data_IF_828845069765
#
_entry.id   IF_828845069765
#
_cell.length_a   1.000
_cell.length_b   1.000
_cell.length_c   1.000
_cell.angle_alpha   90.00
_cell.angle_beta   90.00
_cell.angle_gamma   90.00
#
_symmetry.space_group_name_H-M   'P 1'
#
loop_
_entity.id
_entity.type
_entity.pdbx_description
1 polymer ?
#
# COMPACT_ATOMS: atom_id res chain seq x y z
N UNK A 1 40.08 -18.10 -26.67
CA UNK A 1 41.11 -19.08 -26.59
C UNK A 1 42.49 -18.15 -26.04
N UNK A 2 43.04 -17.40 -26.05
CA UNK A 2 43.89 -16.62 -25.70
C UNK A 2 44.16 -16.46 -23.99
N UNK A 3 43.18 -16.61 -23.26
CA UNK A 3 42.83 -16.12 -22.26
C UNK A 3 42.63 -17.31 -21.55
N UNK A 4 41.89 -18.51 -22.06
CA UNK A 4 42.11 -20.14 -20.98
C UNK A 4 43.40 -20.46 -20.91
N UNK A 5 44.25 -20.11 -22.33
CA UNK A 5 45.96 -20.84 -22.64
C UNK A 5 46.60 -19.94 -21.48
N UNK A 6 46.56 -19.01 -21.08
CA UNK A 6 47.03 -18.10 -20.65
C UNK A 6 47.00 -18.38 -19.16
N UNK A 7 45.74 -18.65 -18.31
CA UNK A 7 45.32 -19.14 -17.48
C UNK A 7 45.67 -20.83 -17.08
N UNK A 8 45.46 -21.32 -17.33
CA UNK A 8 46.26 -22.92 -17.86
C UNK A 8 47.69 -22.63 -17.58
N UNK A 9 48.71 -22.19 -18.04
CA UNK A 9 49.93 -22.11 -17.98
C UNK A 9 50.28 -21.42 -16.78
N UNK A 10 49.57 -20.33 -16.45
CA UNK A 10 49.70 -19.10 -15.03
C UNK A 10 49.38 -20.68 -13.94
N UNK A 11 48.51 -21.32 -13.93
CA UNK A 11 48.10 -21.93 -12.41
C UNK A 11 49.40 -23.18 -12.32
N UNK A 12 49.84 -23.80 -13.91
CA UNK A 12 50.93 -24.86 -14.36
C UNK A 12 51.98 -24.39 -13.41
N UNK A 13 52.58 -22.90 -13.59
CA UNK A 13 53.51 -21.86 -13.07
C UNK A 13 53.41 -21.77 -11.54
N UNK A 14 52.13 -21.74 -10.75
CA UNK A 14 52.09 -21.61 -9.84
C UNK A 14 52.26 -23.10 -9.03
N UNK A 15 52.35 -23.97 -9.55
CA UNK A 15 52.53 -25.57 -9.16
C UNK A 15 50.92 -25.87 -8.75
N UNK A 16 49.87 -25.22 -9.13
CA UNK A 16 48.33 -25.81 -8.89
C UNK A 16 47.65 -27.31 -9.56
N UNK A 17 49.10 -27.38 -11.18
CA UNK A 17 48.43 -28.08 -11.97
C UNK A 17 50.09 -28.33 -12.80
N UNK A 18 50.42 -30.02 -12.65
CA UNK A 18 51.04 -29.94 -13.78
C UNK A 18 51.13 -29.66 -14.88
N UNK A 19 52.51 -29.21 -16.22
CA UNK A 19 52.39 -28.57 -17.56
C UNK A 19 51.89 -29.61 -18.44
N UNK A 20 51.74 -31.02 -17.67
CA UNK A 20 51.31 -31.69 -18.38
C UNK A 20 49.68 -32.25 -18.23
N UNK A 21 49.25 -31.54 -17.42
CA UNK A 21 47.93 -31.56 -16.78
C UNK A 21 47.16 -30.02 -18.02
N UNK A 22 47.57 -29.39 -17.66
CA UNK A 22 47.56 -27.81 -18.49
C UNK A 22 47.11 -28.14 -20.02
N UNK A 23 48.13 -28.62 -20.75
CA UNK A 23 48.18 -29.35 -22.17
C UNK A 23 47.08 -30.10 -22.07
N UNK A 24 46.28 -30.85 -21.17
CA UNK A 24 45.09 -32.25 -21.50
C UNK A 24 44.36 -30.87 -21.64
N UNK A 25 44.33 -30.52 -20.23
CA UNK A 25 42.82 -29.64 -19.91
C UNK A 25 42.49 -28.80 -21.19
N UNK A 26 43.86 -28.27 -21.71
CA UNK A 26 43.10 -27.14 -23.02
C UNK A 26 41.98 -27.51 -23.72
N UNK A 27 41.92 -28.54 -24.69
CA UNK A 27 41.46 -29.19 -25.51
C UNK A 27 40.10 -29.16 -25.04
N UNK A 28 39.90 -29.78 -23.79
CA UNK A 28 38.89 -30.47 -22.71
C UNK A 28 37.94 -29.26 -22.43
N UNK A 29 38.83 -28.53 -22.13
CA UNK A 29 37.82 -27.01 -21.83
C UNK A 29 36.93 -26.32 -22.46
N UNK A 30 38.08 -26.28 -23.91
CA UNK A 30 38.01 -25.50 -25.13
C UNK A 30 37.08 -26.37 -25.66
N UNK A 31 36.23 -27.63 -25.83
CA UNK A 31 35.71 -28.38 -26.46
C UNK A 31 34.39 -28.05 -25.71
N UNK A 32 34.12 -27.62 -24.57
CA UNK A 32 33.18 -27.76 -23.36
C UNK A 32 32.65 -25.87 -23.52
N UNK A 33 33.31 -25.21 -24.26
CA UNK A 33 33.73 -24.00 -24.30
C UNK A 33 33.34 -22.95 -22.48
N UNK A 34 34.10 -23.93 -22.10
CA UNK A 34 34.25 -23.40 -20.47
C UNK A 34 35.80 -22.38 -20.60
N UNK A 35 35.37 -20.86 -20.65
CA UNK A 35 36.43 -19.81 -20.55
C UNK A 35 36.13 -19.24 -21.96
N UNK A 36 35.79 -19.47 -23.53
CA UNK A 36 35.38 -18.70 -24.14
C UNK A 36 34.75 -17.56 -23.81
N UNK A 37 35.65 -16.13 -23.87
CA UNK A 37 34.56 -14.46 -23.62
C UNK A 37 33.41 -15.18 -24.07
N UNK A 38 32.28 -14.65 -23.46
CA UNK A 38 31.06 -15.38 -23.63
C UNK A 38 30.58 -13.94 -24.30
N UNK A 39 30.32 -13.83 -25.53
CA UNK A 39 29.78 -12.98 -26.17
C UNK A 39 28.19 -12.90 -25.96
N UNK A 40 27.87 -12.33 -25.08
CA UNK A 40 26.57 -12.15 -23.97
C UNK A 40 25.74 -11.61 -25.31
N UNK A 41 24.60 -12.90 -25.67
CA UNK A 41 24.19 -12.62 -26.30
C UNK A 41 22.54 -13.70 -25.40
N UNK A 42 22.36 -13.17 -24.63
CA UNK A 42 21.75 -14.50 -23.49
C UNK A 42 20.59 -13.55 -22.57
N UNK A 43 19.48 -13.35 -23.12
CA UNK A 43 18.26 -13.26 -22.57
C UNK A 43 18.03 -15.02 -21.88
N UNK A 44 17.95 -14.87 -20.75
CA UNK A 44 17.79 -16.28 -19.94
C UNK A 44 18.50 -17.37 -19.51
N UNK A 45 18.72 -17.30 -18.25
CA UNK A 45 19.03 -18.32 -17.51
C UNK A 45 19.00 -17.22 -15.76
N UNK A 46 19.08 -18.15 -14.98
CA UNK A 46 18.89 -17.15 -13.41
C UNK A 46 20.01 -16.88 -12.85
N UNK A 47 20.61 -15.68 -12.46
CA UNK A 47 21.38 -15.16 -11.84
C UNK A 47 21.59 -15.51 -10.30
N UNK A 48 21.91 -16.74 -9.49
CA UNK A 48 22.57 -16.67 -8.86
C UNK A 48 23.81 -15.80 -8.14
N UNK A 49 23.45 -15.15 -7.39
CA UNK A 49 24.58 -13.93 -6.97
C UNK A 49 24.57 -12.46 -7.50
N UNK A 50 23.25 -11.80 -8.00
CA UNK A 50 22.71 -10.59 -8.16
C UNK A 50 22.72 -10.39 -6.14
N UNK A 51 23.74 -9.86 -5.74
CA UNK A 51 23.82 -9.15 -4.49
C UNK A 51 22.81 -7.54 -4.89
N UNK A 52 21.50 -8.38 -4.55
CA UNK A 52 20.58 -7.16 -3.95
C UNK A 52 20.80 -6.31 -3.76
N UNK A 53 20.40 -4.96 -5.19
CA UNK A 53 20.38 -3.57 -4.95
C UNK A 53 19.71 -3.05 -3.78
N UNK A 54 20.41 -2.82 -2.50
CA UNK A 54 19.91 -2.35 -1.75
C UNK A 54 18.74 -1.67 -1.37
N UNK A 55 19.24 -0.52 -2.59
CA UNK A 55 18.67 0.80 -2.71
C UNK A 55 17.37 0.64 -3.38
N UNK A 56 16.83 -0.93 -3.86
CA UNK A 56 15.36 -0.88 -4.84
C UNK A 56 14.41 -1.80 -4.23
N UNK A 57 15.06 -2.84 -3.20
CA UNK A 57 14.17 -3.32 -2.74
C UNK A 57 13.57 -3.44 -1.20
N UNK A 58 13.20 -1.97 -0.31
CA UNK A 58 12.88 -1.78 0.46
C UNK A 58 11.02 -1.85 0.46
N UNK A 59 10.23 -1.44 -0.55
CA UNK A 59 9.22 -0.87 -0.56
C UNK A 59 8.20 -0.95 -1.44
N UNK A 60 8.81 -1.72 -2.25
CA UNK A 60 8.27 -2.25 -3.40
C UNK A 60 7.50 -3.77 -3.89
N UNK A 61 6.32 -3.96 -3.27
CA UNK A 61 6.12 -5.16 -3.05
C UNK A 61 6.67 -6.36 -4.58
N UNK A 62 7.00 -7.17 -4.33
CA UNK A 62 7.50 -8.09 -5.19
C UNK A 62 6.78 -8.48 -6.59
N UNK A 63 5.93 -7.31 -7.01
CA UNK A 63 5.05 -7.45 -7.86
C UNK A 63 5.29 -7.46 -8.90
N UNK A 64 6.39 -6.47 -9.49
CA UNK A 64 6.96 -6.34 -11.29
C UNK A 64 7.54 -7.48 -11.26
N UNK A 65 7.47 -8.61 -11.57
CA UNK A 65 8.06 -9.55 -12.15
C UNK A 65 8.79 -9.53 -13.88
N UNK A 66 7.62 -8.60 -14.57
CA UNK A 66 8.47 -8.76 -16.16
C UNK A 66 6.85 -7.79 -16.18
N UNK A 67 7.32 -7.68 -17.83
CA UNK A 67 5.78 -6.89 -18.70
C UNK A 67 4.53 -7.38 -19.16
N UNK A 68 5.20 -8.84 -18.77
CA UNK A 68 3.83 -10.14 -19.21
C UNK A 68 3.08 -9.76 -17.86
N UNK A 69 3.26 -9.82 -16.32
CA UNK A 69 1.91 -9.50 -15.44
C UNK A 69 1.34 -8.06 -15.89
N UNK A 70 2.07 -7.33 -16.39
CA UNK A 70 1.48 -5.61 -16.60
C UNK A 70 0.34 -6.12 -17.47
N UNK A 71 0.85 -6.71 -18.84
CA UNK A 71 -0.25 -7.07 -19.78
C UNK A 71 -1.31 -7.94 -19.82
N UNK A 72 -1.26 -9.27 -18.88
CA UNK A 72 -2.48 -9.70 -18.40
C UNK A 72 -3.32 -8.98 -17.43
N UNK A 73 -2.45 -8.57 -16.33
CA UNK A 73 -3.46 -7.40 -16.12
C UNK A 73 -4.36 -6.21 -16.20
N UNK A 74 -4.02 -5.83 -17.25
CA UNK A 74 -4.58 -5.06 -18.21
C UNK A 74 -5.65 -5.89 -19.02
N UNK A 75 -5.11 -6.88 -19.22
CA UNK A 75 -6.15 -7.71 -20.01
C UNK A 75 -7.38 -9.13 -18.92
N UNK A 76 -6.72 -8.71 -17.60
CA UNK A 76 -8.29 -8.84 -16.79
C UNK A 76 -9.01 -7.53 -16.15
N UNK A 77 -8.54 -6.50 -16.36
CA UNK A 77 -9.30 -5.22 -16.36
C UNK A 77 -10.57 -5.51 -17.31
N UNK A 78 -9.73 -5.12 -18.52
CA UNK A 78 -10.56 -4.92 -19.75
C UNK A 78 -11.55 -6.10 -19.44
N UNK A 79 -11.19 -7.31 -19.78
CA UNK A 79 -11.82 -8.65 -19.58
C UNK A 79 -13.52 -8.42 -18.47
N UNK A 80 -12.96 -7.76 -17.49
CA UNK A 80 -14.15 -7.51 -16.57
C UNK A 80 -14.79 -6.77 -16.38
N UNK A 81 -14.16 -5.63 -17.30
CA UNK A 81 -14.99 -4.50 -17.22
C UNK A 81 -16.13 -4.67 -18.62
N UNK A 82 -15.79 -5.53 -19.55
CA UNK A 82 -16.49 -5.75 -20.94
C UNK A 82 -17.59 -7.13 -19.98
N UNK A 83 -17.19 -8.16 -19.52
CA UNK A 83 -18.41 -9.00 -18.82
C UNK A 83 -19.33 -7.87 -17.99
N UNK A 84 -18.99 -7.31 -16.63
CA UNK A 84 -20.11 -6.11 -16.36
C UNK A 84 -21.10 -5.52 -17.44
N UNK A 85 -20.85 -5.28 -18.26
CA UNK A 85 -21.73 -4.40 -19.37
C UNK A 85 -22.36 -5.38 -19.79
N UNK A 86 -22.03 -6.64 -19.95
CA UNK A 86 -22.84 -7.75 -20.84
C UNK A 86 -23.55 -8.65 -19.82
N UNK A 87 -23.18 -8.61 -18.44
CA UNK A 87 -23.90 -10.21 -17.80
C UNK A 87 -24.75 -9.61 -16.96
N UNK A 88 -25.03 -8.16 -16.62
CA UNK A 88 -25.08 -7.49 -15.25
C UNK A 88 -24.27 -8.14 -14.08
N UNK A 89 -24.36 -7.46 -12.73
CA UNK A 89 -23.28 -7.63 -12.12
C UNK A 89 -23.15 -9.41 -11.47
N UNK A 90 -23.68 -9.81 -11.97
CA UNK A 90 -23.54 -11.91 -11.33
C UNK A 90 -22.27 -12.18 -12.19
N UNK A 91 -22.32 -11.89 -13.30
CA UNK A 91 -21.38 -12.75 -14.29
C UNK A 91 -19.96 -12.15 -14.15
N UNK A 92 -19.34 -11.27 -13.43
CA UNK A 92 -18.00 -11.24 -13.20
C UNK A 92 -17.63 -12.46 -12.08
N UNK A 93 -18.19 -12.78 -11.18
CA UNK A 93 -17.86 -13.61 -10.09
C UNK A 93 -17.09 -14.94 -10.77
N UNK A 94 -18.11 -15.63 -11.45
CA UNK A 94 -17.44 -16.99 -12.03
C UNK A 94 -16.05 -16.85 -13.02
N UNK A 95 -15.97 -15.29 -13.62
CA UNK A 95 -14.41 -15.51 -14.13
C UNK A 95 -13.56 -14.66 -13.34
N UNK A 96 -13.82 -14.22 -12.62
CA UNK A 96 -12.91 -13.67 -11.48
C UNK A 96 -12.57 -15.27 -10.77
N UNK A 97 -13.24 -15.76 -10.39
CA UNK A 97 -13.06 -17.25 -9.57
C UNK A 97 -12.03 -17.91 -10.62
N UNK A 98 -12.62 -18.26 -11.68
CA UNK A 98 -11.48 -19.11 -12.58
C UNK A 98 -10.04 -18.11 -13.21
N UNK A 99 -10.06 -16.59 -13.69
CA UNK A 99 -8.49 -16.10 -13.61
C UNK A 99 -8.20 -15.97 -11.85
N UNK A 100 -8.63 -15.98 -11.11
CA UNK A 100 -7.78 -16.32 -9.51
C UNK A 100 -7.32 -17.72 -9.41
N UNK A 101 -7.84 -19.24 -9.96
CA UNK A 101 -7.56 -20.12 -10.12
C UNK A 101 -6.61 -20.55 -10.73
N UNK A 102 -6.60 -19.93 -12.34
CA UNK A 102 -4.90 -20.08 -13.17
C UNK A 102 -4.20 -19.18 -12.76
N UNK A 103 -4.42 -17.73 -12.86
CA UNK A 103 -3.80 -16.78 -12.49
C UNK A 103 -2.47 -16.56 -11.43
N UNK A 104 -3.49 -16.80 -10.52
CA UNK A 104 -2.93 -16.61 -8.53
C UNK A 104 -2.72 -18.34 -8.38
N UNK A 105 -3.19 -19.06 -8.41
CA UNK A 105 -2.78 -20.59 -7.64
C UNK A 105 -1.72 -21.18 -8.69
N UNK A 106 -1.96 -21.14 -10.24
CA UNK A 106 -1.30 -21.92 -11.01
C UNK A 106 -0.43 -21.21 -11.43
N UNK A 107 -0.14 -20.22 -11.80
CA UNK A 107 0.80 -19.23 -12.27
C UNK A 107 1.64 -18.51 -11.36
N UNK A 108 0.68 -18.45 -10.01
CA UNK A 108 1.90 -17.28 -8.88
C UNK A 108 1.64 -16.39 -9.51
N UNK A 109 1.05 -15.57 -10.22
CA UNK A 109 1.41 -14.39 -10.58
C UNK A 109 0.72 -12.89 -9.36
N UNK A 110 1.52 -12.08 -9.24
CA UNK A 110 1.25 -11.20 -8.00
C UNK A 110 0.25 -9.49 -8.14
N UNK A 111 1.12 -9.39 -9.78
CA UNK A 111 0.08 -8.04 -10.00
C UNK A 111 -1.35 -8.43 -10.39
N UNK A 112 -1.52 -9.83 -11.02
CA UNK A 112 -3.09 -10.45 -11.47
C UNK A 112 -3.69 -10.68 -9.82
N UNK A 113 -2.92 -11.14 -8.81
CA UNK A 113 -3.45 -11.72 -7.87
C UNK A 113 -4.54 -10.00 -7.29
N UNK A 114 -2.85 -8.76 -6.76
CA UNK A 114 -4.12 -7.79 -6.59
C UNK A 114 -5.45 -7.17 -7.48
N UNK A 115 -4.96 -7.15 -8.55
CA UNK A 115 -6.32 -7.16 -9.59
C UNK A 115 -7.34 -7.72 -9.68
N UNK A 116 -7.32 -8.88 -8.72
CA UNK A 116 -8.76 -9.75 -8.90
C UNK A 116 -9.47 -9.91 -7.71
N UNK A 117 -8.31 -9.64 -6.60
CA UNK A 117 -8.83 -9.15 -5.30
C UNK A 117 -9.68 -7.64 -5.12
N UNK A 118 -9.32 -6.92 -5.96
CA UNK A 118 -9.80 -5.23 -5.84
C UNK A 118 -11.05 -5.89 -6.97
N UNK A 119 -11.12 -6.64 -8.04
CA UNK A 119 -12.20 -7.15 -8.37
C UNK A 119 -13.54 -7.69 -7.69
N UNK A 120 -12.97 -8.89 -6.61
CA UNK A 120 -14.00 -9.04 -6.13
C UNK A 120 -14.09 -7.88 -5.01
N UNK A 121 -13.53 -7.37 -4.66
CA UNK A 121 -14.21 -6.35 -3.23
C UNK A 121 -15.28 -5.28 -4.46
N UNK A 122 -14.59 -5.19 -5.54
CA UNK A 122 -16.07 -4.30 -6.33
C UNK A 122 -16.99 -4.86 -6.32
N UNK A 123 -17.04 -6.14 -7.20
CA UNK A 123 -18.16 -6.97 -6.92
C UNK A 123 -19.19 -7.56 -6.41
N UNK A 124 -18.34 -8.02 -4.42
CA UNK A 124 -19.35 -7.96 -3.00
C UNK A 124 -19.65 -6.95 -2.98
N UNK A 125 -19.07 -5.44 -3.06
CA UNK A 125 -19.67 -3.86 -2.51
C UNK A 125 -20.97 -3.70 -3.49
N UNK A 126 -20.82 -3.94 -5.07
CA UNK A 126 -22.36 -3.79 -5.91
C UNK A 126 -22.99 -4.90 -5.50
N UNK A 127 -22.86 -5.92 -5.26
CA UNK A 127 -23.64 -6.80 -5.01
C UNK A 127 -24.44 -7.19 -3.94
N UNK A 128 -23.97 -5.97 -2.53
CA UNK A 128 -24.56 -5.66 -1.74
C UNK A 128 -25.40 -4.50 -1.46
N UNK A 129 -24.90 -3.55 -2.04
CA UNK A 129 -25.56 -2.57 -2.30
C UNK A 129 -26.80 -3.15 -3.15
N UNK A 130 -27.10 -3.79 -4.38
CA UNK A 130 -28.18 -4.29 -5.32
C UNK A 130 -29.24 -5.02 -4.34
N UNK A 131 -28.83 -5.82 -3.63
CA UNK A 131 -29.66 -6.69 -3.07
C UNK A 131 -29.55 -6.39 -1.35
N UNK A 132 -28.95 -6.20 -0.44
CA UNK A 132 -29.01 -5.54 0.71
C UNK A 132 -29.03 -3.97 1.23
N UNK A 133 -29.21 -3.09 -0.19
CA UNK A 133 -28.83 -1.89 -0.15
C UNK A 133 -30.15 -1.17 1.23
N UNK A 134 -30.13 -0.13 1.25
CA UNK A 134 -31.73 0.39 2.23
C UNK A 134 -32.49 0.16 2.10
N UNK A 135 -33.57 -0.60 2.36
CA UNK A 135 -34.53 -0.56 2.16
C UNK A 135 -35.87 0.30 2.97
N UNK A 136 -36.55 0.68 2.58
CA UNK A 136 -37.83 1.14 3.36
C UNK A 136 -38.48 0.53 4.21
N UNK A 137 -38.06 -0.24 5.24
CA UNK A 137 -38.68 -0.79 6.15
C UNK A 137 -38.48 -0.81 7.23
N UNK A 138 -37.97 0.71 7.90
CA UNK A 138 -37.60 1.04 9.00
C UNK A 138 -36.51 0.94 9.66
N UNK A 139 -35.61 0.24 8.96
CA UNK A 139 -34.36 -0.20 9.95
C UNK A 139 -33.00 0.63 9.95
N UNK A 140 -32.43 0.78 10.37
CA UNK A 140 -31.51 2.18 10.86
C UNK A 140 -30.28 2.05 9.80
N UNK A 141 -29.94 3.31 9.81
CA UNK A 141 -29.29 3.79 9.03
C UNK A 141 -27.54 2.59 8.92
N UNK A 142 -27.50 1.94 10.38
CA UNK A 142 -26.60 1.43 10.95
C UNK A 142 -26.60 0.05 10.87
N UNK A 143 -27.45 -0.10 10.18
CA UNK A 143 -28.04 -1.88 10.48
C UNK A 143 -27.80 -1.77 8.87
N UNK A 144 -28.09 -1.43 8.12
CA UNK A 144 -28.25 -1.08 6.47
C UNK A 144 -26.21 -1.02 6.58
N UNK A 145 -25.59 -0.16 6.75
CA UNK A 145 -24.11 -0.04 6.93
C UNK A 145 -23.55 -1.30 7.40
N UNK A 146 -24.01 -1.93 8.54
CA UNK A 146 -23.77 -3.52 8.75
C UNK A 146 -24.19 -4.80 7.72
N UNK A 147 -25.22 -4.51 7.38
CA UNK A 147 -26.24 -5.45 6.38
C UNK A 147 -24.76 -5.24 4.96
N UNK A 148 -25.11 -4.70 4.45
CA UNK A 148 -24.32 -4.49 3.19
C UNK A 148 -22.58 -4.66 3.76
N UNK A 149 -22.09 -4.58 4.64
CA UNK A 149 -20.76 -4.75 4.74
C UNK A 149 -20.53 -6.42 4.90
N UNK A 150 -21.70 -7.11 5.79
CA UNK A 150 -21.40 -8.53 6.95
C UNK A 150 -20.80 -9.30 5.39
N UNK A 151 -21.03 -9.36 3.70
CA UNK A 151 -20.51 -10.46 3.10
C UNK A 151 -18.78 -10.33 3.20
N UNK A 152 -18.12 -9.10 3.36
CA UNK A 152 -16.71 -8.60 3.07
C UNK A 152 -16.01 -9.42 4.04
N UNK A 153 -16.10 -9.73 4.98
CA UNK A 153 -14.93 -10.54 5.98
C UNK A 153 -15.31 -12.13 5.29
N UNK A 154 -15.95 -12.84 5.56
CA UNK A 154 -16.43 -14.33 4.89
C UNK A 154 -15.68 -14.69 3.24
N UNK A 155 -16.54 -13.85 2.48
CA UNK A 155 -15.35 -14.26 0.96
C UNK A 155 -13.89 -13.35 1.08
N UNK A 156 -12.98 -12.42 1.65
CA UNK A 156 -11.95 -11.85 1.97
C UNK A 156 -11.27 -13.07 2.58
N UNK A 157 -12.17 -13.85 3.66
CA UNK A 157 -11.22 -15.00 4.50
C UNK A 157 -11.71 -16.64 2.98
N UNK A 158 -12.03 -16.50 3.07
CA UNK A 158 -12.09 -17.98 1.86
C UNK A 158 -11.15 -17.39 0.74
N UNK A 159 -11.10 -16.09 -0.08
CA UNK A 159 -9.79 -15.77 -1.33
C UNK A 159 -8.74 -15.83 -0.40
N UNK A 160 -8.82 -15.34 0.80
CA UNK A 160 -6.92 -15.69 1.23
C UNK A 160 -6.59 -16.89 1.88
N UNK A 161 -7.91 -17.90 2.11
CA UNK A 161 -7.30 -19.07 2.77
C UNK A 161 -6.77 -19.78 1.56
N UNK A 162 -7.77 -19.60 0.45
CA UNK A 162 -7.43 -20.27 -0.77
C UNK A 162 -6.29 -20.13 -1.64
N UNK A 163 -6.33 -18.47 -1.34
CA UNK A 163 -4.93 -18.17 -2.67
C UNK A 163 -3.82 -17.31 -1.77
N UNK A 164 -3.94 -17.03 -0.26
CA UNK A 164 -2.92 -16.60 0.24
C UNK A 164 -2.26 -15.12 -0.59
N UNK A 165 -3.41 -14.50 -0.76
CA UNK A 165 -2.89 -12.81 -1.11
C UNK A 165 -2.39 -12.13 -0.11
N UNK A 166 -2.30 -11.42 0.22
CA UNK A 166 -1.42 -10.44 1.29
C UNK A 166 -2.61 -9.66 1.31
N UNK A 167 -3.10 -8.99 0.22
CA UNK A 167 -4.46 -7.63 -0.25
C UNK A 167 -5.41 -8.20 0.47
N UNK A 168 -5.98 -9.47 0.28
CA UNK A 168 -6.99 -10.10 0.77
C UNK A 168 -7.52 -10.08 2.20
N UNK A 169 -6.02 -10.44 2.47
CA UNK A 169 -6.03 -11.04 4.14
C UNK A 169 -6.61 -8.84 4.63
N UNK A 170 -5.47 -7.85 4.30
CA UNK A 170 -5.61 -6.72 4.60
C UNK A 170 -7.02 -5.96 4.40
N UNK A 171 -7.82 -6.59 3.28
CA UNK A 171 -9.02 -6.14 3.30
C UNK A 171 -10.23 -7.19 4.14
N UNK A 172 -9.97 -8.09 4.64
CA UNK A 172 -10.77 -8.75 5.46
C UNK A 172 -10.51 -7.98 6.90
N UNK A 173 -9.14 -7.70 7.25
CA UNK A 173 -9.35 -6.92 8.45
C UNK A 173 -9.77 -5.35 8.61
N UNK A 174 -9.82 -5.22 7.29
CA UNK A 174 -10.25 -3.98 7.14
C UNK A 174 -11.90 -4.06 7.78
N UNK A 175 -12.51 -4.79 6.46
CA UNK A 175 -14.07 -5.02 6.86
C UNK A 175 -14.60 -5.71 8.06
N UNK A 176 -13.31 -6.25 8.88
CA UNK A 176 -13.96 -6.15 10.37
C UNK A 176 -13.93 -5.25 10.94
N UNK A 177 -12.78 -4.37 11.13
CA UNK A 177 -12.77 -3.17 11.91
C UNK A 177 -13.99 -2.64 11.38
N UNK A 178 -14.38 -2.27 10.38
CA UNK A 178 -15.81 -1.60 9.40
C UNK A 178 -17.38 -2.14 10.09
N UNK A 179 -17.29 -2.96 10.25
CA UNK A 179 -17.94 -3.74 10.84
C UNK A 179 -18.18 -3.43 12.45
N UNK A 180 -16.92 -3.58 13.33
CA UNK A 180 -16.95 -3.45 14.57
C UNK A 180 -17.37 -2.10 14.49
N UNK A 181 -16.84 -1.11 14.24
CA UNK A 181 -17.26 0.37 14.25
C UNK A 181 -18.35 0.03 13.88
N UNK A 182 -18.98 0.17 12.90
CA UNK A 182 -20.63 -0.49 12.82
C UNK A 182 -21.42 -0.76 13.46
N UNK A 183 -21.38 -1.72 14.40
CA UNK A 183 -21.76 -2.02 15.89
C UNK A 183 -21.65 -1.62 17.04
N UNK A 184 -20.85 -0.37 16.72
CA UNK A 184 -20.41 0.54 18.30
C UNK A 184 -21.44 1.24 17.61
N UNK A 185 -21.89 1.97 16.90
CA UNK A 185 -22.38 3.40 16.27
C UNK A 185 -23.86 2.65 16.67
N UNK A 186 -24.42 1.48 16.49
CA UNK A 186 -25.69 0.85 16.15
C UNK A 186 -25.97 0.86 17.65
N UNK A 187 -24.96 -0.06 18.73
CA UNK A 187 -25.20 0.19 20.12
C UNK A 187 -25.83 1.56 20.73
N UNK A 188 -24.67 2.28 20.13
CA UNK A 188 -24.72 3.87 20.88
C UNK A 188 -26.19 4.35 20.63
N UNK A 189 -26.93 4.32 19.36
CA UNK A 189 -28.15 4.70 19.09
C UNK A 189 -29.04 4.15 19.71
N UNK A 190 -29.00 2.64 20.01
CA UNK A 190 -30.06 2.48 20.64
C UNK A 190 -30.00 2.60 21.94
N UNK A 191 -28.75 2.92 22.87
CA UNK A 191 -28.65 3.41 24.53
C UNK A 191 -29.35 5.10 24.18
N UNK A 192 -29.11 5.69 23.07
CA UNK A 192 -29.44 7.06 23.28
C UNK A 192 -30.76 7.58 22.71
N UNK A 193 -30.97 6.24 22.12
CA UNK A 193 -32.48 7.05 21.19
C UNK A 193 -32.06 7.86 20.08
N UNK A 194 -30.76 8.25 19.61
CA UNK A 194 -30.73 9.22 18.44
C UNK A 194 -30.76 8.47 17.11
N UNK A 195 -31.48 8.48 15.99
CA UNK A 195 -32.16 7.63 14.91
C UNK A 195 -30.17 8.00 14.34
N UNK A 196 -29.42 8.95 14.30
CA UNK A 196 -28.11 9.19 13.84
C UNK A 196 -27.13 9.59 15.01
N UNK A 197 -26.56 9.10 15.76
CA UNK A 197 -25.73 8.74 16.80
C UNK A 197 -24.60 9.88 16.23
N UNK A 198 -23.84 10.11 14.77
CA UNK A 198 -22.81 10.93 14.22
C UNK A 198 -23.08 12.41 14.33
N UNK A 199 -24.33 12.67 13.90
CA UNK A 199 -24.66 13.81 13.97
C UNK A 199 -25.37 14.22 15.34
N UNK A 200 -25.82 13.65 15.65
CA UNK A 200 -26.30 13.69 17.64
C UNK A 200 -25.13 14.07 18.55
N UNK A 201 -24.14 13.01 18.67
CA UNK A 201 -22.75 13.47 19.43
C UNK A 201 -21.56 13.15 18.33
N UNK A 202 -21.29 14.45 17.03
CA UNK A 202 -20.47 14.41 16.53
C UNK A 202 -19.03 14.38 16.90
N UNK A 203 -18.61 15.12 18.11
CA UNK A 203 -17.27 14.97 18.94
C UNK A 203 -16.91 13.64 19.46
N UNK A 204 -17.82 12.64 20.14
CA UNK A 204 -17.94 11.58 20.75
C UNK A 204 -17.21 10.93 19.42
N UNK A 205 -18.31 10.88 18.05
CA UNK A 205 -18.42 9.82 17.27
C UNK A 205 -16.96 10.14 16.12
N UNK A 206 -16.46 11.38 16.13
CA UNK A 206 -15.06 11.41 15.60
C UNK A 206 -14.07 11.06 16.82
N UNK A 207 -14.09 11.23 17.73
CA UNK A 207 -12.74 10.50 19.06
C UNK A 207 -12.90 8.62 18.49
N UNK A 208 -14.44 7.99 18.73
CA UNK A 208 -14.37 6.45 18.30
C UNK A 208 -13.60 6.30 17.09
N UNK A 209 -14.20 6.96 16.22
CA UNK A 209 -13.72 6.77 14.49
C UNK A 209 -12.05 7.08 14.66
N UNK A 210 -11.65 7.91 15.24
CA UNK A 210 -9.81 8.40 15.51
C UNK A 210 -9.16 7.49 16.16
N UNK A 211 -9.92 6.40 17.04
CA UNK A 211 -9.37 5.47 17.97
C UNK A 211 -9.38 4.17 17.20
N UNK A 212 -10.44 4.44 16.30
CA UNK A 212 -10.88 2.90 15.17
C UNK A 212 -9.73 3.19 14.41
N UNK A 213 -9.35 3.88 13.88
CA UNK A 213 -8.32 4.19 12.87
C UNK A 213 -6.83 4.01 13.91
N UNK A 214 -6.63 4.71 15.12
CA UNK A 214 -5.61 4.30 15.71
C UNK A 214 -5.31 2.72 16.24
N UNK A 215 -6.60 2.01 16.21
CA UNK A 215 -6.90 0.50 16.29
C UNK A 215 -5.97 -0.30 15.34
N UNK A 216 -6.53 0.34 13.80
CA UNK A 216 -6.31 -0.54 12.46
C UNK A 216 -4.47 -0.26 12.80
N UNK A 217 -4.02 1.13 13.02
CA UNK A 217 -2.82 1.04 13.16
C UNK A 217 -1.88 0.00 14.10
N UNK A 218 -2.51 0.27 14.63
CA UNK A 218 -1.77 -0.92 15.88
C UNK A 218 -1.80 -2.30 15.27
N UNK A 219 -2.86 -2.27 14.62
CA UNK A 219 -2.60 -4.14 13.74
C UNK A 219 -1.53 -3.81 12.85
N UNK A 220 -1.61 -2.96 11.94
CA UNK A 220 -0.64 -2.50 10.52
C UNK A 220 0.58 -2.76 11.56
N UNK A 221 1.35 -1.99 12.23
CA UNK A 221 2.37 -2.10 12.85
C UNK A 221 2.92 -3.33 13.84
N UNK A 222 1.52 -4.38 13.94
CA UNK A 222 1.99 -6.05 14.83
C UNK A 222 2.74 -6.37 13.86
N UNK A 223 1.96 -6.12 12.21
CA UNK A 223 2.58 -6.83 11.36
C UNK A 223 3.89 -6.30 10.83
N UNK A 224 4.18 -5.48 10.65
CA UNK A 224 5.33 -4.56 10.21
C UNK A 224 6.96 -5.05 11.25
N UNK A 225 6.32 -4.76 12.40
CA UNK A 225 7.20 -5.58 13.80
C UNK A 225 7.48 -6.78 13.05
N UNK A 226 6.56 -7.80 13.22
CA UNK A 226 6.97 -9.28 13.51
C UNK A 226 8.20 -9.49 12.00
N UNK A 227 8.45 -8.90 11.39
CA UNK A 227 8.92 -8.96 10.49
C UNK A 227 10.02 -7.65 9.77
N UNK A 228 11.07 -7.13 10.64
CA UNK A 228 12.10 -6.20 10.46
C UNK A 228 12.36 -6.03 9.36
N UNK A 229 13.31 -7.23 8.92
CA UNK A 229 13.70 -7.23 8.03
C UNK A 229 13.12 -7.93 6.30
N UNK A 230 11.78 -7.15 6.66
CA UNK A 230 10.77 -7.52 5.32
C UNK A 230 11.66 -8.89 4.01
N UNK A 231 11.08 -9.85 5.08
CA UNK A 231 11.73 -11.16 4.33
C UNK A 231 10.48 -12.15 3.54
N UNK A 232 9.20 -11.83 4.67
CA UNK A 232 8.19 -13.13 4.45
C UNK A 232 6.96 -12.46 4.19
N UNK A 233 6.19 -12.83 3.46
CA UNK A 233 4.33 -12.22 3.51
C UNK A 233 4.03 -11.88 4.45
N UNK A 234 4.33 -11.43 5.59
CA UNK A 234 3.67 -10.00 6.37
C UNK A 234 4.13 -9.05 6.09
N UNK A 235 5.45 -8.76 5.81
CA UNK A 235 5.54 -7.46 5.12
C UNK A 235 4.45 -6.71 4.18
N UNK A 236 4.57 -8.11 3.18
CA UNK A 236 3.48 -7.55 2.25
C UNK A 236 2.23 -7.27 2.35
N UNK A 237 1.17 -7.82 3.66
CA UNK A 237 0.22 -7.41 4.57
C UNK A 237 0.52 -6.11 5.33
N UNK A 238 1.48 -6.39 6.40
CA UNK A 238 2.14 -5.06 6.61
C UNK A 238 2.26 -3.62 5.45
N UNK A 239 2.39 -3.50 4.28
CA UNK A 239 2.18 -2.53 3.30
C UNK A 239 0.84 -2.52 3.06
N UNK A 240 -0.24 -3.49 2.87
CA UNK A 240 -1.55 -2.93 2.46
C UNK A 240 -2.53 -2.53 3.86
N UNK A 241 -1.54 -2.49 5.12
CA UNK A 241 -2.49 -2.62 6.17
C UNK A 241 -1.96 -0.89 6.10
N UNK A 242 -0.81 -0.38 6.39
CA UNK A 242 -0.40 0.46 6.03
C UNK A 242 -0.76 2.00 4.84
N UNK A 243 -1.58 1.00 3.77
CA UNK A 243 -1.70 1.77 3.07
C UNK A 243 -3.17 2.32 2.94
N UNK A 244 -4.25 1.47 3.74
CA UNK A 244 -5.50 2.00 4.08
C UNK A 244 -4.91 2.73 5.02
N UNK A 245 -4.37 2.33 6.26
CA UNK A 245 -4.71 2.75 7.73
C UNK A 245 -4.03 4.37 7.24
N UNK A 246 -3.51 4.90 6.80
CA UNK A 246 -2.69 6.22 6.47
C UNK A 246 -3.72 7.34 6.46
N UNK A 247 -4.65 6.73 5.13
CA UNK A 247 -5.30 7.97 5.14
C UNK A 247 -6.72 7.70 6.03
N UNK A 248 -7.31 6.45 6.31
CA UNK A 248 -8.05 6.76 7.69
C UNK A 248 -7.27 7.65 8.89
N UNK A 249 -5.99 7.45 9.32
CA UNK A 249 -5.71 8.46 10.29
C UNK A 249 -5.15 9.45 9.98
N UNK A 250 -5.19 9.82 8.78
CA UNK A 250 -4.95 11.36 8.54
C UNK A 250 -6.18 11.84 8.32
N UNK A 251 -7.22 11.51 8.00
CA UNK A 251 -8.76 11.99 7.94
C UNK A 251 -9.54 12.38 9.27
N UNK A 252 -9.17 11.41 10.16
CA UNK A 252 -10.40 11.12 10.78
C UNK A 252 -8.92 12.28 12.09
N UNK A 253 -8.30 12.06 12.11
CA UNK A 253 -7.17 13.23 13.21
C UNK A 253 -7.35 14.83 12.34
N UNK A 254 -7.52 15.31 11.41
CA UNK A 254 -8.10 16.36 10.61
C UNK A 254 -9.67 16.74 10.80
N UNK A 255 -10.04 15.42 11.25
CA UNK A 255 -11.91 15.74 11.49
C UNK A 255 -11.47 16.57 13.09
N UNK A 256 -11.11 15.06 13.97
CA UNK A 256 -10.78 15.31 15.76
C UNK A 256 -10.24 17.40 15.57
N UNK A 257 -9.07 17.52 14.89
CA UNK A 257 -8.54 19.02 15.03
C UNK A 257 -9.61 19.50 14.30
N UNK A 258 -10.40 19.80 13.57
CA UNK A 258 -11.03 20.82 13.18
C UNK A 258 -12.49 21.17 13.76
N UNK A 259 -12.55 19.89 14.26
CA UNK A 259 -14.08 19.64 15.67
C UNK A 259 -13.68 20.71 16.92
N UNK A 260 -12.25 20.39 17.22
CA UNK A 260 -11.63 20.93 18.65
C UNK A 260 -11.87 22.25 18.44
N UNK A 261 -10.91 22.74 17.18
CA UNK A 261 -10.62 24.42 16.79
C UNK A 261 -12.14 25.28 16.30
N UNK A 262 -13.09 24.40 15.85
CA UNK A 262 -13.72 25.33 14.96
C UNK A 262 -14.99 24.90 14.73
N UNK A 263 -14.78 23.40 15.95
CA UNK A 263 -16.67 22.84 15.88
C UNK A 263 -17.81 23.56 17.03
N UNK A 264 -17.84 24.88 17.13
CA UNK A 264 -18.14 25.75 18.12
C UNK A 264 -19.89 26.09 17.06
N UNK A 265 -19.45 26.34 15.64
CA UNK A 265 -20.62 26.64 14.94
C UNK A 265 -21.33 25.45 14.32
N UNK A 266 -21.52 24.30 14.60
CA UNK A 266 -22.32 23.37 14.23
C UNK A 266 -22.58 22.23 13.44
N UNK A 267 -21.25 22.62 11.88
CA UNK A 267 -20.98 22.27 11.03
C UNK A 267 -19.97 20.82 11.08
N UNK A 268 -20.45 19.55 10.92
CA UNK A 268 -19.90 18.62 11.15
C UNK A 268 -18.32 17.88 10.47
N UNK A 269 -18.83 18.31 9.28
CA UNK A 269 -18.07 18.82 7.91
C UNK A 269 -17.72 20.24 7.69
N UNK A 270 -16.50 20.67 8.30
CA UNK A 270 -15.61 21.74 8.03
C UNK A 270 -15.74 22.10 6.79
N UNK A 271 -16.12 23.04 5.95
CA UNK A 271 -15.98 23.51 4.62
C UNK A 271 -14.74 23.53 3.99
N UNK A 272 -14.29 22.63 3.74
CA UNK A 272 -12.72 22.38 3.19
C UNK A 272 -12.30 23.76 1.72
N UNK A 273 -13.52 24.14 1.28
CA UNK A 273 -13.34 24.95 0.37
C UNK A 273 -13.47 26.88 0.49
N UNK A 274 -14.08 26.53 2.15
CA UNK A 274 -13.71 28.21 2.36
C UNK A 274 -12.74 28.24 3.58
N UNK A 275 -12.07 27.41 3.77
CA UNK A 275 -11.03 27.23 4.91
C UNK A 275 -10.08 28.45 5.20
N UNK A 276 -10.00 28.85 6.41
CA UNK A 276 -9.05 29.99 6.87
C UNK A 276 -7.95 29.64 6.83
N UNK A 277 -7.08 30.54 6.98
CA UNK A 277 -5.22 30.36 7.20
C UNK A 277 -5.13 29.12 8.55
N UNK A 278 -6.02 28.98 9.33
CA UNK A 278 -6.03 28.63 10.47
C UNK A 278 -6.28 27.32 9.79
N UNK A 279 -7.39 26.77 9.22
CA UNK A 279 -7.44 25.63 8.58
C UNK A 279 -6.69 24.78 7.93
N UNK A 280 -5.49 25.43 7.31
CA UNK A 280 -4.57 25.22 6.51
C UNK A 280 -3.38 25.19 7.12
N UNK A 281 -3.02 25.47 8.02
CA UNK A 281 -1.86 25.71 8.63
C UNK A 281 -2.39 24.25 9.91
N UNK A 282 -3.16 23.73 10.40
CA UNK A 282 -3.57 22.96 11.30
C UNK A 282 -3.56 21.26 10.17
N UNK A 283 -3.66 21.68 8.97
CA UNK A 283 -3.80 20.50 8.18
C UNK A 283 -2.28 20.24 7.55
N UNK A 284 -1.64 21.35 7.71
CA UNK A 284 0.04 21.25 7.23
C UNK A 284 0.74 20.59 8.70
N UNK A 285 0.23 21.04 9.75
CA UNK A 285 0.74 20.04 10.74
C UNK A 285 0.81 18.82 11.14
N UNK A 286 -0.93 18.55 10.74
CA UNK A 286 -1.27 16.92 11.09
C UNK A 286 -0.10 16.35 9.85
N UNK A 287 -0.35 16.97 8.78
CA UNK A 287 0.95 15.96 7.77
C UNK A 287 2.39 15.87 8.00
N UNK A 288 2.27 16.75 8.90
CA UNK A 288 4.01 16.86 9.34
C UNK A 288 4.36 15.73 10.35
N UNK A 289 2.88 15.84 10.91
CA UNK A 289 3.27 14.40 12.27
C UNK A 289 2.99 13.37 11.35
N UNK A 290 2.56 13.08 10.65
CA UNK A 290 1.83 11.73 10.06
C UNK A 290 3.27 11.96 9.09
N UNK A 291 3.95 12.37 8.56
CA UNK A 291 5.47 12.49 7.75
C UNK A 291 6.46 11.66 8.44
N UNK A 292 6.27 12.49 9.82
CA UNK A 292 7.55 12.38 10.94
C UNK A 292 7.64 11.14 11.40
N UNK A 293 5.84 10.13 11.41
CA UNK A 293 5.86 8.58 11.99
C UNK A 293 6.04 8.22 10.79
N UNK A 294 5.72 8.36 9.36
CA UNK A 294 6.25 7.72 8.09
C UNK A 294 7.95 7.48 8.05
N UNK A 295 8.27 8.41 8.86
CA UNK A 295 9.78 8.77 8.39
C UNK A 295 10.48 7.27 9.99
N UNK A 296 9.95 7.30 10.88
CA UNK A 296 10.02 6.35 11.82
C UNK A 296 10.07 5.22 11.37
N UNK A 297 9.47 4.60 11.26
CA UNK A 297 8.54 3.46 10.39
C UNK A 297 8.97 2.85 9.43
N UNK A 298 9.77 4.11 8.44
CA UNK A 298 10.22 3.75 7.39
C UNK A 298 8.63 3.12 6.68
N UNK A 299 7.82 4.14 6.23
CA UNK A 299 6.82 3.71 5.26
C UNK A 299 6.33 5.09 4.49
N UNK A 300 6.58 4.99 3.58
CA UNK A 300 6.34 6.01 2.49
C UNK A 300 4.41 6.28 2.76
N UNK A 301 3.50 4.98 2.51
CA UNK A 301 2.57 5.31 2.76
C UNK A 301 1.99 6.50 3.07
N UNK A 302 2.39 6.94 4.49
CA UNK A 302 2.28 8.12 5.30
C UNK A 302 2.14 9.34 4.49
N UNK A 303 3.27 9.57 4.11
CA UNK A 303 3.62 10.47 2.99
C UNK A 303 3.12 10.73 2.24
N UNK A 304 2.33 9.27 1.48
CA UNK A 304 1.78 9.51 0.49
C UNK A 304 0.09 9.95 0.39
N UNK A 305 -0.18 9.67 1.48
CA UNK A 305 -2.07 9.83 2.02
C UNK A 305 -2.13 11.27 2.13
N UNK A 306 -0.52 11.91 2.84
CA UNK A 306 -0.69 13.61 2.96
C UNK A 306 -0.66 14.42 2.16
N UNK A 307 -0.41 13.94 0.78
CA UNK A 307 0.17 14.97 0.19
C UNK A 307 -1.27 15.30 -0.77
N UNK A 308 -2.05 14.95 -0.84
CA UNK A 308 -3.55 15.70 -1.21
C UNK A 308 -4.15 16.42 -0.42
N UNK A 309 -3.94 16.60 0.68
CA UNK A 309 -4.47 17.32 1.83
C UNK A 309 -3.46 18.43 1.83
N UNK A 310 -2.19 17.75 1.64
CA UNK A 310 -0.97 19.21 1.73
C UNK A 310 -1.19 20.34 0.21
N UNK A 311 -1.48 19.64 -0.63
CA UNK A 311 -1.65 20.32 -1.97
C UNK A 311 -3.30 21.31 -1.78
N UNK A 312 -4.27 20.68 -0.88
CA UNK A 312 -5.49 21.48 -0.73
C UNK A 312 -5.20 22.75 0.27
N UNK A 313 -4.82 22.20 1.42
CA UNK A 313 -4.07 23.21 2.39
C UNK A 313 -3.38 24.52 2.04
N UNK A 314 -2.18 24.20 0.82
CA UNK A 314 -1.10 24.93 0.47
C UNK A 314 -2.39 26.04 -1.36
N UNK A 315 -3.31 25.04 -1.47
CA UNK A 315 -4.14 25.82 -2.46
C UNK A 315 -4.95 26.87 -2.00
N UNK A 316 -5.27 26.71 -0.90
CA UNK A 316 -6.39 27.73 0.02
C UNK A 316 -5.54 28.50 0.55
N UNK A 317 -4.48 28.51 1.24
CA UNK A 317 -3.48 29.60 1.62
C UNK A 317 -3.53 30.81 0.36
N UNK A 318 -3.02 30.33 -0.60
CA UNK A 318 -3.14 30.84 -2.37
C UNK A 318 -3.81 31.57 -2.76
N UNK A 319 -5.03 31.26 -2.57
CA UNK A 319 -6.29 31.63 -2.53
C UNK A 319 -6.61 32.81 -1.90
N UNK A 320 -6.39 32.86 -0.75
CA UNK A 320 -6.43 33.97 0.27
C UNK A 320 -5.64 35.22 0.14
N UNK A 321 -4.22 34.97 -0.27
CA UNK A 321 -3.26 35.70 -1.08
C UNK A 321 -3.60 36.47 -2.39
N UNK A 322 -4.44 35.99 -2.73
CA UNK A 322 -4.96 37.11 -3.94
C UNK A 322 -4.36 36.24 -5.24
N UNK A 323 -3.72 35.05 -5.29
CA UNK A 323 -3.00 34.62 -6.36
C UNK A 323 -4.02 34.64 -7.36
N UNK A 324 -4.01 34.95 -8.69
CA UNK A 324 -4.59 35.16 -9.58
C UNK A 324 -5.14 33.41 -9.56
N UNK A 325 -6.28 33.59 -9.61
CA UNK A 325 -7.25 31.94 -9.39
C UNK A 325 -6.55 31.00 -10.58
N UNK A 326 -6.38 31.51 -11.61
CA UNK A 326 -5.77 30.80 -13.40
C UNK A 326 -4.75 30.26 -13.09
N UNK A 327 -3.82 30.59 -11.84
CA UNK A 327 -2.60 29.93 -11.49
C UNK A 327 -2.13 28.77 -10.25
N UNK A 328 -3.21 29.14 -9.34
CA UNK A 328 -3.25 28.55 -8.16
C UNK A 328 -3.09 27.06 -8.22
N UNK A 329 -3.93 26.38 -9.17
CA UNK A 329 -3.35 25.28 -9.18
C UNK A 329 -2.39 24.81 -10.05
N UNK A 330 -1.38 25.49 -10.62
CA UNK A 330 -0.16 24.61 -11.77
C UNK A 330 1.10 25.26 -10.35
N UNK A 331 0.57 26.41 -9.48
CA UNK A 331 1.75 26.61 -8.13
C UNK A 331 1.68 25.16 -7.25
N UNK A 332 0.55 25.25 -7.23
CA UNK A 332 0.25 24.16 -6.09
C UNK A 332 0.79 22.62 -6.56
N UNK A 333 0.86 22.37 -7.61
CA UNK A 333 0.96 21.18 -8.32
C UNK A 333 2.59 21.27 -8.15
N UNK A 334 3.10 22.45 -8.32
CA UNK A 334 4.70 22.69 -8.48
C UNK A 334 4.99 22.32 -7.11
N UNK A 335 4.50 22.70 -5.88
CA UNK A 335 5.07 23.11 -4.67
C UNK A 335 5.18 21.64 -4.39
N UNK A 336 3.67 20.90 -4.31
CA UNK A 336 3.24 19.70 -4.04
C UNK A 336 4.43 18.55 -4.70
N UNK A 337 4.80 18.53 -5.52
CA UNK A 337 5.66 18.11 -6.94
C UNK A 337 6.95 18.49 -6.10
N UNK A 338 7.53 19.73 -6.10
CA UNK A 338 8.83 19.90 -5.33
C UNK A 338 9.18 18.86 -4.36
N UNK A 339 8.01 19.04 -3.02
CA UNK A 339 7.77 18.30 -1.99
C UNK A 339 8.21 16.91 -1.93
N UNK A 340 7.32 15.94 -3.13
CA UNK A 340 7.33 14.85 -3.48
C UNK A 340 8.58 14.38 -3.89
N UNK A 341 9.49 15.07 -4.60
CA UNK A 341 10.73 15.18 -5.11
C UNK A 341 11.88 14.87 -4.09
N UNK A 342 11.93 15.79 -3.53
CA UNK A 342 13.03 15.95 -2.37
C UNK A 342 12.46 15.18 -1.52
N UNK A 343 11.47 14.85 -0.86
CA UNK A 343 11.11 13.83 -0.04
C UNK A 343 11.55 12.33 -0.15
N UNK A 344 11.25 12.18 -1.59
CA UNK A 344 11.29 10.83 -2.37
C UNK A 344 12.95 10.30 -2.89
N UNK A 345 13.82 11.20 -3.10
CA UNK A 345 15.47 11.27 -3.46
C UNK A 345 16.16 11.23 -1.86
N UNK A 346 15.40 12.35 -1.10
CA UNK A 346 15.98 12.62 0.64
C UNK A 346 15.79 12.15 1.36
N UNK A 347 14.83 10.74 1.18
CA UNK A 347 14.35 9.77 2.48
C UNK A 347 15.08 8.58 2.93
N UNK A 348 16.38 8.65 2.64
CA UNK A 348 17.88 7.56 3.29
C UNK A 348 18.13 8.39 4.28
N UNK A 349 18.48 9.84 3.93
CA UNK A 349 19.25 11.10 4.68
C UNK A 349 18.09 11.61 5.45
N UNK A 350 16.85 12.10 5.12
CA UNK A 350 16.11 12.51 6.19
C UNK A 350 15.64 11.41 7.30
N UNK A 351 15.32 10.08 6.84
CA UNK A 351 15.19 9.00 8.17
C UNK A 351 16.46 8.74 8.74
N UNK A 352 17.12 8.90 8.69
CA UNK A 352 18.98 8.60 9.19
C UNK A 352 19.04 9.82 10.41
N UNK A 353 18.92 11.28 9.84
CA UNK A 353 18.69 12.13 10.50
C UNK A 353 17.79 12.47 11.62
N UNK A 354 16.49 11.56 11.61
CA UNK A 354 15.37 11.53 12.33
C UNK A 354 15.19 10.30 13.30
N UNK A 355 16.02 9.14 12.84
CA UNK A 355 16.23 8.52 13.66
C UNK A 355 17.13 8.15 14.64
N UNK A 356 18.85 8.72 14.41
CA UNK A 356 19.64 8.99 15.26
C UNK A 356 19.50 10.17 16.56
N UNK A 357 18.10 10.72 16.31
CA UNK A 357 17.26 11.06 17.89
C UNK A 357 16.68 10.58 18.63
N UNK A 358 16.62 9.22 18.36
CA UNK A 358 15.40 8.77 19.10
C UNK A 358 16.13 7.69 20.07
N UNK A 359 16.40 7.15 21.58
CA UNK A 359 16.84 6.39 22.04
C UNK A 359 17.17 5.20 21.56
N UNK A 360 18.06 4.57 22.13
CA UNK A 360 18.57 3.01 21.71
C UNK A 360 17.12 2.33 21.49
N UNK A 361 16.56 1.76 22.87
CA UNK A 361 15.46 1.21 22.81
C UNK A 361 14.61 1.14 21.67
N UNK A 362 14.46 2.11 21.02
CA UNK A 362 13.38 2.41 19.66
C UNK A 362 14.03 1.88 18.89
N UNK A 363 15.01 2.20 18.53
CA UNK A 363 16.26 2.08 17.28
C UNK A 363 16.42 0.34 16.91
N UNK A 364 16.61 -0.47 18.36
CA UNK A 364 16.83 -2.25 18.13
C UNK A 364 14.99 -2.01 17.52
N UNK A 365 14.11 -1.80 17.86
CA UNK A 365 12.91 -2.19 17.26
C UNK A 365 12.62 -1.84 16.12
N UNK A 366 12.93 -0.78 15.73
CA UNK A 366 12.60 -0.48 14.22
C UNK A 366 13.51 -1.00 13.01
N UNK A 367 12.88 -1.08 11.84
CA UNK A 367 13.67 -1.58 10.65
C UNK A 367 15.49 -1.15 10.76
N UNK A 368 16.33 -1.94 10.33
CA UNK A 368 17.46 -1.53 10.41
C UNK A 368 17.92 -0.22 9.86
N UNK A 369 18.73 0.32 10.25
CA UNK A 369 19.36 2.20 9.11
C UNK A 369 20.23 1.27 8.16
N UNK A 370 20.07 1.26 6.89
CA UNK A 370 20.36 1.17 6.00
C UNK A 370 21.04 2.19 4.94
#
# INVERSE_FOLDING_TARGET
MSDLKTALEGAAGEGIISPDQAMRLLPYLAERNIGAPTVRNGLSQPRDNDLTNPLEDSEAPRFIRGFHDVLITIGIIVLLAGLWGLTSFLGPLPAIIILAEILVRRQRLALPAVALTIALAQWIITVSVVYLGPADDGRSIMVDWMVMTLPLPPLFALFYWRYRVPLSLAMLLFSLFALLLAAVFYIMGLVTGAPNVVLAYPLLSICIMFAAALGTFAVAMYFDLRDPQRVTRRSDVAFWLHLATAPALLYTANLLAFMLEFGKDGDIFPNIDTGGYTQAATIVVIVAIMMLIGLIIDRRAFVTAGLLSLGVAIGTILRQNNAGLDKVSFIVLMIVGLIVLVIGVGWPHLRRATVRLLPASIQERLPALR
#
